data_IF_302316971473
#
_entry.id   IF_302316971473
#
_cell.length_a   1.000
_cell.length_b   1.000
_cell.length_c   1.000
_cell.angle_alpha   90.00
_cell.angle_beta   90.00
_cell.angle_gamma   90.00
#
_symmetry.space_group_name_H-M   'P 1'
#
loop_
_entity.id
_entity.type
_entity.pdbx_description
1 polymer ?
#
# COMPACT_ATOMS: atom_id res chain seq x y z
N UNK A 1 8.32 11.54 1.38
CA UNK A 1 6.94 10.97 0.50
C UNK A 1 6.16 10.33 1.39
N UNK A 2 4.32 9.88 1.97
CA UNK A 2 3.66 9.54 2.27
C UNK A 2 3.14 10.79 3.79
N UNK A 3 2.28 9.56 4.22
CA UNK A 3 1.60 10.08 5.18
C UNK A 3 1.98 10.27 6.64
N UNK A 4 1.52 11.02 7.70
CA UNK A 4 1.74 10.55 9.20
C UNK A 4 1.29 9.80 9.56
N UNK A 5 2.04 9.01 10.57
CA UNK A 5 1.26 8.10 11.60
C UNK A 5 1.32 8.68 13.15
N UNK A 6 0.47 8.97 13.05
CA UNK A 6 -0.30 9.81 14.16
C UNK A 6 -1.30 9.11 14.84
N UNK A 7 -1.18 8.82 16.28
CA UNK A 7 -2.50 8.41 16.83
C UNK A 7 -3.80 9.05 16.72
N UNK A 8 -4.79 8.34 15.61
CA UNK A 8 -5.94 8.69 15.53
C UNK A 8 -7.07 8.56 16.57
N UNK A 9 -7.81 9.16 17.36
CA UNK A 9 -8.97 9.42 18.15
C UNK A 9 -9.94 10.33 17.38
N UNK A 10 -10.64 9.98 16.26
CA UNK A 10 -11.58 10.80 15.94
C UNK A 10 -13.12 9.94 15.48
N UNK A 11 -13.87 11.00 14.98
CA UNK A 11 -14.89 10.19 15.16
C UNK A 11 -15.07 9.48 13.60
N UNK A 12 -15.32 8.53 13.30
CA UNK A 12 -15.79 7.79 11.87
C UNK A 12 -16.85 8.38 10.80
N UNK A 13 -16.31 8.82 9.89
CA UNK A 13 -17.78 8.77 8.73
C UNK A 13 -17.60 8.14 7.51
N UNK A 14 -18.39 7.70 7.06
CA UNK A 14 -18.67 6.81 5.63
C UNK A 14 -18.66 7.80 4.75
N UNK A 15 -19.24 9.33 4.82
CA UNK A 15 -19.50 10.05 4.04
C UNK A 15 -18.44 11.33 3.81
N UNK A 16 -17.94 11.87 2.47
CA UNK A 16 -17.11 13.00 2.06
C UNK A 16 -18.03 13.97 2.37
N UNK A 17 -19.05 14.10 2.56
CA UNK A 17 -19.64 15.94 2.90
C UNK A 17 -19.53 15.82 4.10
N UNK A 18 -19.39 17.12 4.50
CA UNK A 18 -19.33 17.96 5.65
C UNK A 18 -17.70 18.52 5.85
N UNK A 19 -17.85 19.26 7.02
CA UNK A 19 -16.69 19.42 7.61
C UNK A 19 -15.83 18.10 8.45
N UNK A 20 -14.53 17.85 7.59
CA UNK A 20 -13.86 16.80 7.84
C UNK A 20 -12.55 16.63 8.78
N UNK A 21 -12.74 17.34 9.05
CA UNK A 21 -11.11 18.24 9.57
C UNK A 21 -10.54 17.30 11.22
N UNK A 22 -11.61 17.08 11.59
CA UNK A 22 -11.68 16.38 12.84
C UNK A 22 -12.22 14.79 12.89
N UNK A 23 -12.67 14.29 11.82
CA UNK A 23 -13.33 13.11 11.74
C UNK A 23 -12.24 12.20 10.88
N UNK A 24 -12.50 10.50 10.89
CA UNK A 24 -11.56 9.84 10.52
C UNK A 24 -12.40 9.30 8.95
N UNK A 25 -12.50 9.39 8.37
CA UNK A 25 -13.12 8.75 6.62
C UNK A 25 -12.92 7.39 6.33
N UNK A 26 -13.66 6.55 5.75
CA UNK A 26 -13.40 5.53 5.79
C UNK A 26 -14.14 5.67 4.21
N UNK A 27 -13.41 4.98 3.23
CA UNK A 27 -13.31 4.83 2.14
C UNK A 27 -13.59 3.41 1.46
N UNK A 28 -14.15 2.92 1.00
CA UNK A 28 -14.40 1.70 -0.07
C UNK A 28 -13.42 1.90 -1.42
N UNK A 29 -12.09 0.71 -1.35
CA UNK A 29 -11.55 0.92 -2.78
C UNK A 29 -12.51 1.00 -4.33
N UNK A 30 -13.69 1.37 -4.57
CA UNK A 30 -14.36 1.63 -5.40
C UNK A 30 -14.55 2.71 -5.50
N UNK A 31 -14.81 3.82 -4.62
CA UNK A 31 -14.88 4.86 -4.36
C UNK A 31 -13.74 5.86 -4.15
N UNK A 32 -12.61 4.97 -4.51
CA UNK A 32 -11.11 5.98 -4.34
C UNK A 32 -10.86 6.06 -5.96
N UNK A 33 -10.85 7.42 -6.53
CA UNK A 33 -10.45 8.46 -7.21
C UNK A 33 -9.63 9.42 -6.89
N UNK A 34 -9.08 10.06 -7.78
CA UNK A 34 -7.92 11.14 -7.74
C UNK A 34 -8.73 12.40 -7.20
N UNK A 35 -9.62 12.49 -7.83
CA UNK A 35 -10.85 13.86 -7.30
C UNK A 35 -10.95 13.64 -5.88
N UNK A 36 -11.41 12.47 -5.32
CA UNK A 36 -12.04 12.17 -3.80
C UNK A 36 -10.61 12.17 -3.19
N UNK A 37 -9.54 12.23 -3.67
CA UNK A 37 -8.34 12.03 -2.68
C UNK A 37 -7.89 13.61 -2.73
N UNK A 38 -8.02 14.36 -4.01
CA UNK A 38 -7.59 15.54 -4.16
C UNK A 38 -8.69 16.52 -2.98
N UNK A 39 -9.43 15.77 -3.04
CA UNK A 39 -10.67 16.67 -2.20
C UNK A 39 -10.89 16.52 -0.42
N UNK A 40 -10.09 15.30 -0.15
CA UNK A 40 -9.89 14.65 1.19
C UNK A 40 -8.36 14.88 1.02
N UNK A 41 -7.35 15.66 0.50
CA UNK A 41 -5.90 16.22 0.76
C UNK A 41 -5.83 17.14 0.94
N UNK A 42 -6.90 18.16 -0.11
CA UNK A 42 -6.53 19.74 -0.63
C UNK A 42 -7.69 20.71 0.19
N UNK A 43 -8.88 20.41 -0.54
CA UNK A 43 -9.54 21.11 -0.63
C UNK A 43 -10.61 21.17 0.94
N UNK A 44 -10.74 19.70 1.05
CA UNK A 44 -11.37 19.41 2.78
C UNK A 44 -10.47 18.51 3.44
N UNK A 45 -9.23 18.77 4.30
CA UNK A 45 -8.16 18.19 4.58
C UNK A 45 -9.02 17.46 5.84
N UNK A 46 -9.34 15.63 5.74
CA UNK A 46 -9.71 14.57 6.46
C UNK A 46 -8.46 14.79 7.45
N UNK A 47 -9.12 14.12 8.96
CA UNK A 47 -8.15 13.91 9.98
C UNK A 47 -7.63 12.80 10.05
N UNK A 48 -8.00 11.83 9.44
CA UNK A 48 -7.67 10.66 8.90
C UNK A 48 -8.42 9.89 7.81
N UNK A 49 -7.63 9.25 6.87
CA UNK A 49 -8.20 8.65 5.63
C UNK A 49 -8.07 6.97 6.05
N UNK A 50 -9.44 6.21 5.74
CA UNK A 50 -8.91 4.77 5.49
C UNK A 50 -9.78 4.28 4.88
N UNK A 51 -8.79 3.53 3.98
CA UNK A 51 -8.94 2.77 2.25
C UNK A 51 -8.96 1.04 2.44
N UNK A 52 -10.29 0.50 2.52
CA UNK A 52 -10.19 -0.91 2.34
C UNK A 52 -10.20 -1.11 1.06
N UNK A 53 -9.39 -1.99 1.17
CA UNK A 53 -8.84 -2.51 -0.24
C UNK A 53 -9.48 -3.93 -0.79
N UNK A 54 -9.67 -4.44 -1.73
CA UNK A 54 -10.21 -5.72 -1.41
C UNK A 54 -9.42 -7.01 -1.79
N UNK A 55 -9.74 -7.83 -0.85
CA UNK A 55 -9.12 -9.38 -0.58
C UNK A 55 -8.27 -9.92 -1.98
N UNK A 56 -9.38 -10.07 -2.83
CA UNK A 56 -8.97 -10.59 -4.16
C UNK A 56 -8.31 -8.99 -5.75
N UNK A 57 -7.63 -8.46 -5.07
CA UNK A 57 -7.08 -7.39 -5.97
C UNK A 57 -7.13 -8.43 -7.93
N UNK A 58 -7.10 -9.65 -7.85
CA UNK A 58 -6.72 -10.06 -8.99
C UNK A 58 -7.74 -10.37 -10.35
N UNK A 59 -8.80 -10.05 -9.25
CA UNK A 59 -9.97 -10.36 -10.13
C UNK A 59 -11.12 -9.32 -10.34
N UNK A 60 -10.20 -7.76 -10.20
CA UNK A 60 -10.56 -6.63 -10.90
C UNK A 60 -10.46 -6.24 -12.07
N UNK A 61 -11.72 -5.19 -12.65
CA UNK A 61 -11.55 -5.14 -14.01
C UNK A 61 -10.33 -4.01 -14.00
N UNK A 62 -9.95 -4.20 -15.57
CA UNK A 62 -9.11 -3.18 -15.79
C UNK A 62 -9.20 -1.85 -15.45
N UNK A 63 -10.09 -1.25 -15.91
CA UNK A 63 -11.05 0.54 -15.65
C UNK A 63 -10.67 0.38 -14.62
N UNK A 64 -10.54 -0.59 -13.07
CA UNK A 64 -10.66 0.12 -11.49
C UNK A 64 -9.37 -0.23 -11.38
N UNK A 65 -8.38 -1.69 -11.95
CA UNK A 65 -6.92 -0.85 -12.12
C UNK A 65 -6.31 -0.23 -12.63
N UNK A 66 -6.55 0.43 -13.68
CA UNK A 66 -6.11 2.25 -14.63
C UNK A 66 -6.31 2.90 -13.32
N UNK A 67 -7.78 3.31 -12.97
CA UNK A 67 -7.93 4.16 -11.96
C UNK A 67 -7.37 4.21 -10.89
N UNK A 68 -7.27 2.82 -10.18
CA UNK A 68 -6.35 2.82 -8.89
C UNK A 68 -4.77 3.28 -9.15
N UNK A 69 -4.34 2.90 -9.88
CA UNK A 69 -3.12 2.99 -10.57
C UNK A 69 -2.67 4.62 -10.36
N UNK A 70 -3.50 5.11 -11.03
CA UNK A 70 -3.10 6.86 -10.92
C UNK A 70 -3.24 7.49 -9.72
N UNK A 71 -4.48 7.28 -9.18
CA UNK A 71 -4.46 7.04 -7.30
C UNK A 71 -3.35 6.56 -6.94
N UNK A 72 -2.93 5.78 -6.84
CA UNK A 72 -1.80 5.45 -5.47
C UNK A 72 -0.96 6.23 -6.30
N UNK A 73 -0.39 6.28 -7.74
CA UNK A 73 0.62 7.46 -8.28
C UNK A 73 0.94 8.55 -7.50
N UNK A 74 -0.56 9.13 -7.78
CA UNK A 74 -0.53 10.53 -6.74
C UNK A 74 -0.30 10.26 -5.41
N UNK A 75 -0.76 9.52 -4.70
CA UNK A 75 -0.45 9.45 -2.99
C UNK A 75 0.76 9.46 -2.63
N UNK A 76 1.92 8.13 -3.59
CA UNK A 76 2.76 8.42 -3.35
C UNK A 76 3.99 9.37 -3.73
N UNK A 77 3.58 10.05 -4.83
CA UNK A 77 4.27 11.12 -5.21
C UNK A 77 3.99 12.64 -4.36
N UNK A 78 2.91 12.71 -3.19
CA UNK A 78 2.48 13.50 -2.55
C UNK A 78 2.93 13.82 -0.90
N UNK A 79 3.11 14.61 -1.03
CA UNK A 79 3.26 14.82 1.01
C UNK A 79 1.72 14.71 1.45
N UNK A 80 1.21 13.81 2.19
CA UNK A 80 -0.19 13.75 2.71
C UNK A 80 -0.25 13.80 4.22
N UNK A 81 -0.52 15.60 4.87
CA UNK A 81 -0.74 15.68 5.88
C UNK A 81 -1.30 15.04 7.12
N UNK A 82 -1.95 14.48 6.22
CA UNK A 82 -3.44 13.56 7.53
C UNK A 82 -2.38 12.20 7.80
N UNK A 83 -2.60 11.13 8.17
CA UNK A 83 -2.80 9.85 8.57
C UNK A 83 -3.60 9.04 7.94
N UNK A 84 -3.20 7.86 6.29
CA UNK A 84 -3.98 6.91 5.79
C UNK A 84 -3.68 5.63 6.45
N UNK A 85 -4.16 5.37 6.71
CA UNK A 85 -4.37 3.41 6.57
C UNK A 85 -5.11 2.90 5.55
N UNK A 86 -4.75 1.66 5.79
CA UNK A 86 -5.54 0.98 5.03
C UNK A 86 -5.46 -0.69 5.46
N UNK A 87 -6.75 -1.09 5.28
CA UNK A 87 -7.18 -2.30 5.87
C UNK A 87 -7.20 -3.31 4.31
N UNK A 88 -7.95 -4.65 4.37
CA UNK A 88 -8.38 -5.64 3.25
C UNK A 88 -9.78 -5.99 3.96
N UNK A 89 -10.42 -5.87 2.93
CA UNK A 89 -11.88 -6.34 2.56
C UNK A 89 -12.45 -7.38 3.48
N UNK A 90 -11.62 -7.74 4.65
CA UNK A 90 -12.05 -8.96 5.68
C UNK A 90 -13.44 -9.21 6.77
N UNK A 91 -13.88 -9.76 7.41
CA UNK A 91 -14.45 -10.04 7.88
C UNK A 91 -15.01 -8.62 9.30
N UNK A 92 -13.65 -8.76 9.86
CA UNK A 92 -13.36 -7.47 10.85
C UNK A 92 -13.76 -6.43 10.41
N UNK A 93 -13.18 -5.84 8.81
CA UNK A 93 -13.45 -4.45 7.97
C UNK A 93 -15.00 -4.24 7.96
N UNK A 94 -15.22 -5.27 7.25
CA UNK A 94 -17.24 -5.63 6.88
C UNK A 94 -17.60 -5.07 8.48
N UNK A 95 -17.32 -5.78 9.47
CA UNK A 95 -18.23 -5.46 10.77
C UNK A 95 -17.55 -3.29 11.59
N UNK A 96 -16.76 -3.19 11.21
CA UNK A 96 -16.21 -1.97 10.96
C UNK A 96 -17.14 -1.02 10.55
N UNK A 97 -17.30 -1.50 9.02
CA UNK A 97 -17.89 -0.57 8.33
C UNK A 97 -19.55 -0.52 8.45
N UNK A 98 -20.08 -1.83 9.07
CA UNK A 98 -21.35 -1.41 9.44
C UNK A 98 -21.61 -0.79 10.29
N UNK A 99 -20.91 -0.53 11.44
CA UNK A 99 -20.88 -0.23 12.71
C UNK A 99 -21.32 1.34 12.65
N UNK A 100 -19.77 2.25 11.51
CA UNK A 100 -19.71 3.48 10.93
C UNK A 100 -20.63 3.69 10.16
N UNK A 101 -21.61 2.61 9.14
CA UNK A 101 -22.76 2.97 8.61
C UNK A 101 -24.27 3.34 9.69
N UNK A 102 -24.25 2.22 10.43
CA UNK A 102 -25.06 2.14 11.29
C UNK A 102 -25.08 3.37 12.39
N UNK A 103 -24.06 3.92 12.60
CA UNK A 103 -23.59 4.70 13.58
C UNK A 103 -22.60 5.73 13.25
N UNK A 104 -23.70 6.86 11.93
CA UNK A 104 -22.88 7.75 11.62
C UNK A 104 -22.54 9.30 12.72
N UNK A 105 -21.15 9.35 12.84
CA UNK A 105 -20.69 10.18 13.62
C UNK A 105 -20.46 10.15 15.58
N UNK A 106 -20.97 8.44 15.60
CA UNK A 106 -21.20 8.22 16.98
C UNK A 106 -20.12 7.29 17.50
N UNK A 107 -19.62 6.61 16.59
CA UNK A 107 -18.26 5.47 16.38
C UNK A 107 -17.05 6.32 16.12
N UNK A 108 -15.85 6.20 17.37
CA UNK A 108 -15.01 6.79 17.44
C UNK A 108 -13.54 5.65 17.26
N UNK A 109 -12.96 5.97 15.93
CA UNK A 109 -12.00 5.43 15.46
C UNK A 109 -10.85 5.89 16.57
N UNK A 110 -10.37 4.45 17.32
CA UNK A 110 -8.78 4.78 17.88
C UNK A 110 -8.06 3.72 17.59
N UNK A 111 -6.93 4.60 16.90
CA UNK A 111 -5.71 3.52 16.93
C UNK A 111 -4.45 4.07 18.02
N UNK A 112 -4.38 2.99 18.44
CA UNK A 112 -3.30 3.69 20.11
C UNK A 112 -2.24 3.92 19.56
N UNK A 113 -1.58 5.01 19.81
CA UNK A 113 -0.04 5.08 19.26
C UNK A 113 1.02 4.37 19.45
N UNK A 114 0.74 3.25 20.02
CA UNK A 114 1.44 1.92 20.71
C UNK A 114 2.21 1.24 19.24
N UNK A 115 2.49 1.47 18.51
CA UNK A 115 3.68 0.95 17.26
C UNK A 115 4.26 2.24 17.19
N UNK A 116 5.59 1.88 17.74
CA UNK A 116 7.28 2.19 17.59
C UNK A 116 7.60 3.21 16.19
N UNK A 117 7.33 4.46 16.78
CA UNK A 117 7.88 5.94 15.75
C UNK A 117 9.39 4.77 15.15
N UNK A 118 9.40 3.32 14.79
CA UNK A 118 10.17 3.60 14.39
C UNK A 118 11.44 4.19 13.23
N UNK A 119 12.73 4.65 13.10
CA UNK A 119 13.04 5.55 11.88
C UNK A 119 13.10 4.15 11.13
N UNK A 120 12.66 4.78 9.77
CA UNK A 120 12.83 3.62 8.50
C UNK A 120 14.49 3.15 8.91
N UNK A 121 14.31 1.78 9.34
CA UNK A 121 14.97 0.71 8.98
C UNK A 121 15.78 0.84 7.56
N UNK A 122 17.43 0.71 7.62
CA UNK A 122 17.83 0.48 6.69
C UNK A 122 17.76 -0.62 5.80
N UNK A 123 17.08 -0.38 4.61
CA UNK A 123 16.15 -1.30 3.51
C UNK A 123 17.28 -2.48 3.38
N UNK A 124 17.49 -3.66 3.70
CA UNK A 124 18.26 -5.24 3.73
C UNK A 124 17.36 -5.61 2.85
N UNK A 125 18.44 -6.05 1.49
CA UNK A 125 17.61 -6.77 0.58
C UNK A 125 18.25 -8.07 0.11
N UNK A 126 17.71 -9.46 0.24
CA UNK A 126 18.48 -10.61 -0.11
C UNK A 126 18.32 -10.80 -2.14
N UNK A 127 19.34 -10.73 -2.60
CA UNK A 127 18.94 -11.56 -3.96
C UNK A 127 19.07 -12.98 -4.18
N UNK A 128 18.37 -13.43 -4.87
CA UNK A 128 18.80 -15.28 -5.17
C UNK A 128 19.42 -15.12 -6.21
N UNK A 129 20.87 -15.88 -6.42
CA UNK A 129 21.41 -16.15 -7.36
C UNK A 129 21.61 -17.89 -7.60
N UNK A 130 21.35 -18.36 -9.04
CA UNK A 130 21.69 -19.54 -9.66
C UNK A 130 22.54 -19.55 -10.48
N UNK A 131 23.83 -20.71 -10.43
CA UNK A 131 24.32 -20.74 -11.64
C UNK A 131 24.42 -22.42 -11.84
N UNK A 132 23.91 -22.42 -12.93
CA UNK A 132 24.43 -23.88 -13.74
C UNK A 132 25.67 -23.68 -14.33
N UNK A 133 26.36 -24.77 -14.45
CA UNK A 133 27.59 -25.11 -14.95
C UNK A 133 27.51 -25.12 -16.34
N UNK A 134 28.10 -24.49 -17.12
CA UNK A 134 28.04 -25.18 -18.94
C UNK A 134 28.81 -26.67 -18.97
N UNK A 135 28.31 -27.55 -19.69
CA UNK A 135 29.29 -29.09 -19.79
C UNK A 135 29.95 -28.65 -20.37
N UNK A 136 31.36 -28.86 -19.60
CA UNK A 136 32.80 -28.76 -20.52
C UNK A 136 33.34 -29.68 -19.57
N UNK A 137 33.18 -30.63 -18.93
CA UNK A 137 34.35 -31.28 -17.62
C UNK A 137 35.56 -32.12 -18.96
N UNK A 138 36.76 -31.62 -18.92
CA UNK A 138 37.80 -31.67 -19.11
C UNK A 138 38.86 -31.05 -17.76
N UNK A 139 39.01 -31.85 -16.93
CA UNK A 139 40.16 -31.22 -15.62
C UNK A 139 41.62 -31.25 -15.89
N UNK A 140 41.99 -29.72 -16.21
CA UNK A 140 42.82 -29.60 -16.59
C UNK A 140 42.95 -27.99 -16.76
N UNK A 141 42.34 -26.75 -16.65
CA UNK A 141 42.65 -25.73 -17.19
C UNK A 141 41.58 -24.83 -16.50
N UNK A 142 41.60 -24.13 -15.54
CA UNK A 142 41.20 -22.87 -15.09
C UNK A 142 40.95 -21.68 -15.44
N UNK A 143 41.84 -21.43 -16.67
CA UNK A 143 41.85 -20.16 -17.62
C UNK A 143 40.72 -20.76 -18.99
N UNK A 144 40.33 -21.95 -18.59
CA UNK A 144 38.82 -21.68 -20.08
C UNK A 144 37.75 -21.48 -19.41
N UNK A 145 37.45 -21.49 -18.01
CA UNK A 145 36.16 -21.17 -17.58
C UNK A 145 36.36 -19.93 -17.51
N UNK A 146 37.00 -18.97 -17.65
CA UNK A 146 36.49 -17.36 -18.09
C UNK A 146 36.12 -17.17 -19.30
N UNK A 147 36.58 -18.24 -20.96
CA UNK A 147 36.22 -18.14 -22.01
C UNK A 147 34.75 -18.23 -22.21
N UNK A 148 34.13 -19.29 -21.58
CA UNK A 148 33.19 -19.75 -21.55
C UNK A 148 32.09 -18.71 -21.58
N UNK A 149 31.05 -18.59 -22.94
CA UNK A 149 29.98 -17.43 -22.37
C UNK A 149 29.62 -17.67 -21.12
N UNK A 150 28.54 -16.73 -20.22
CA UNK A 150 27.90 -17.03 -19.02
C UNK A 150 26.72 -16.10 -19.62
N UNK A 151 25.42 -17.12 -19.88
CA UNK A 151 24.02 -15.93 -19.88
C UNK A 151 23.53 -15.91 -18.26
N UNK A 152 22.53 -14.80 -18.13
CA UNK A 152 22.64 -13.93 -16.98
C UNK A 152 21.00 -13.83 -16.83
N UNK A 153 20.18 -14.69 -16.37
CA UNK A 153 19.01 -14.15 -16.36
C UNK A 153 18.45 -13.65 -15.14
N UNK A 154 18.08 -12.54 -15.49
CA UNK A 154 18.00 -11.46 -14.42
C UNK A 154 16.25 -11.48 -14.25
N UNK A 155 15.88 -11.04 -13.08
CA UNK A 155 13.97 -11.04 -12.92
C UNK A 155 14.37 -10.10 -11.34
N UNK A 156 13.13 -9.32 -11.55
CA UNK A 156 12.49 -8.49 -10.44
C UNK A 156 11.49 -8.74 -10.18
N UNK A 157 11.83 -9.20 -8.73
CA UNK A 157 10.64 -10.33 -7.76
C UNK A 157 10.24 -8.73 -6.52
N UNK A 158 10.77 -7.64 -6.63
CA UNK A 158 10.33 -6.51 -5.91
C UNK A 158 9.33 -6.12 -6.12
N UNK A 159 8.20 -5.34 -5.21
CA UNK A 159 7.30 -5.12 -5.32
C UNK A 159 7.08 -3.74 -4.45
N UNK A 160 6.56 -2.83 -5.00
CA UNK A 160 6.01 -1.50 -4.44
C UNK A 160 5.03 -0.85 -4.55
N UNK A 161 4.65 -0.25 -3.28
CA UNK A 161 2.96 0.01 -3.49
C UNK A 161 2.72 1.11 -2.07
N UNK A 162 1.57 2.23 -2.48
CA UNK A 162 1.80 2.99 -1.46
C UNK A 162 1.36 2.10 0.22
N UNK A 163 0.90 0.91 0.20
CA UNK A 163 0.86 -0.09 1.45
C UNK A 163 1.87 -1.05 1.60
N UNK A 164 3.10 -1.12 1.48
CA UNK A 164 4.20 -1.88 1.34
C UNK A 164 4.13 -3.39 1.97
N UNK A 165 3.21 -2.72 3.19
CA UNK A 165 2.88 -4.30 4.11
C UNK A 165 1.91 -5.05 3.24
N UNK A 166 1.21 -4.87 2.24
CA UNK A 166 -0.37 -5.54 1.65
C UNK A 166 0.74 -5.75 0.03
N UNK A 167 2.17 -5.03 -0.55
CA UNK A 167 2.68 -5.22 -1.68
C UNK A 167 2.95 -6.72 -1.87
N UNK A 168 1.81 -7.60 -2.19
CA UNK A 168 2.49 -9.28 -2.30
C UNK A 168 2.77 -9.90 -3.70
N UNK A 169 2.69 -8.78 -4.54
CA UNK A 169 3.27 -8.85 -5.95
C UNK A 169 2.82 -10.04 -6.64
N UNK A 170 1.63 -9.93 -7.31
CA UNK A 170 0.93 -11.14 -8.49
C UNK A 170 1.61 -10.67 -9.92
#
# INVERSE_FOLDING_TARGET
MGSRRSGVSLLASSSVKGDLSRRAVVLDFSSVTEETLDELIGAKPAGALIIVLPEKMGELSEKQRATWMKAESNLLKRKVPMAVYFTVDGEEAKAMKAKVEQNLGDVKLVVPPDSSTARIKKIEAENFQGVLAGGGDEPGDSAEADSTPTIAVVAYYDTFGVAPGLARGA
#
